data_IF_291531710379
#
_entry.id   IF_291531710379
#
_cell.length_a   1.000
_cell.length_b   1.000
_cell.length_c   1.000
_cell.angle_alpha   90.00
_cell.angle_beta   90.00
_cell.angle_gamma   90.00
#
_symmetry.space_group_name_H-M   'P 1'
#
loop_
_entity.id
_entity.type
_entity.pdbx_description
1 polymer ?
#
# COMPACT_ATOMS: atom_id res chain seq x y z
N UNK A 1 -11.21 45.73 -62.17
CA UNK A 1 -9.22 44.84 -61.52
C UNK A 1 -10.43 44.66 -60.22
N UNK A 2 -10.28 43.30 -59.85
CA UNK A 2 -10.22 42.69 -58.36
C UNK A 2 -8.93 42.68 -57.79
N UNK A 3 -8.69 43.45 -56.84
CA UNK A 3 -7.23 42.60 -56.00
C UNK A 3 -7.70 41.73 -55.08
N UNK A 4 -6.69 40.90 -55.05
CA UNK A 4 -6.77 40.00 -54.46
C UNK A 4 -5.30 39.38 -54.01
N UNK A 5 -5.59 38.68 -52.78
CA UNK A 5 -4.31 38.26 -52.00
C UNK A 5 -4.08 36.80 -52.29
N UNK A 6 -2.89 36.22 -52.35
CA UNK A 6 -2.65 35.16 -53.03
C UNK A 6 -1.44 34.49 -52.24
N UNK A 7 -0.60 35.46 -51.40
CA UNK A 7 0.05 34.66 -50.18
C UNK A 7 -0.59 34.67 -49.31
N UNK A 8 -0.07 32.96 -48.75
CA UNK A 8 -0.20 32.57 -47.74
C UNK A 8 -0.03 33.14 -46.41
N UNK A 9 -0.46 32.89 -45.37
CA UNK A 9 0.19 33.57 -44.17
C UNK A 9 1.33 32.42 -43.46
N UNK A 10 1.78 33.17 -42.73
CA UNK A 10 3.03 32.20 -42.26
C UNK A 10 2.87 31.56 -40.59
N UNK A 11 2.48 30.60 -40.91
CA UNK A 11 2.29 29.87 -39.64
C UNK A 11 3.76 29.51 -38.43
N UNK A 12 3.58 30.51 -37.19
CA UNK A 12 4.53 29.86 -36.12
C UNK A 12 4.01 29.50 -34.97
N UNK A 13 4.90 28.11 -34.52
CA UNK A 13 4.34 27.65 -33.53
C UNK A 13 5.60 27.65 -32.39
N UNK A 14 5.02 27.14 -31.29
CA UNK A 14 6.02 26.93 -30.35
C UNK A 14 5.57 25.51 -29.32
N UNK A 15 6.40 24.85 -28.85
CA UNK A 15 6.42 23.63 -28.00
C UNK A 15 5.97 24.20 -27.04
N UNK A 16 5.12 23.53 -25.79
CA UNK A 16 4.65 24.07 -24.72
C UNK A 16 4.66 22.48 -24.08
N UNK A 17 4.27 22.69 -22.20
CA UNK A 17 4.16 22.01 -20.91
C UNK A 17 3.08 22.52 -20.81
N UNK A 18 2.33 21.37 -20.31
CA UNK A 18 1.01 21.66 -19.40
C UNK A 18 0.77 20.91 -18.38
N UNK A 19 0.15 21.04 -17.18
CA UNK A 19 0.45 20.39 -16.22
C UNK A 19 -1.28 19.45 -16.44
N UNK A 20 -1.88 18.54 -15.67
CA UNK A 20 -3.05 18.02 -15.36
C UNK A 20 -4.05 18.53 -14.16
N UNK A 21 -5.18 19.28 -13.75
CA UNK A 21 -5.85 19.15 -13.50
C UNK A 21 -6.03 17.87 -11.71
N UNK A 22 -6.35 18.64 -10.85
CA UNK A 22 -7.18 17.38 -9.93
C UNK A 22 -7.94 16.67 -10.58
N UNK A 23 -8.35 17.06 -11.39
CA UNK A 23 -9.39 16.32 -12.09
C UNK A 23 -9.38 15.22 -12.98
N UNK A 24 -7.50 15.11 -13.40
CA UNK A 24 -7.26 14.53 -14.58
C UNK A 24 -7.37 15.43 -15.73
N UNK A 25 -7.63 17.14 -15.84
CA UNK A 25 -7.76 17.50 -17.42
C UNK A 25 -6.75 18.69 -17.38
N UNK A 26 -6.76 19.06 -18.77
CA UNK A 26 -6.09 20.34 -19.17
C UNK A 26 -6.57 21.31 -20.52
N UNK A 27 -6.35 22.37 -20.54
CA UNK A 27 -6.84 23.17 -21.58
C UNK A 27 -5.55 23.97 -22.46
N UNK A 28 -5.07 24.14 -23.58
CA UNK A 28 -4.60 24.80 -23.96
C UNK A 28 -5.37 26.02 -25.19
N UNK A 29 -4.77 26.85 -25.41
CA UNK A 29 -5.67 28.17 -26.55
C UNK A 29 -4.94 28.39 -27.46
N UNK A 30 -5.39 28.90 -28.32
CA UNK A 30 -4.59 29.25 -29.86
C UNK A 30 -3.06 30.13 -29.08
N UNK A 31 -3.58 30.91 -27.89
CA UNK A 31 -2.16 32.05 -27.81
C UNK A 31 -1.16 31.23 -26.81
N UNK A 32 -1.49 29.77 -26.71
CA UNK A 32 -0.52 29.12 -25.77
C UNK A 32 0.45 28.70 -26.87
N UNK A 33 0.15 28.09 -28.05
CA UNK A 33 0.55 27.43 -29.20
C UNK A 33 1.20 28.65 -29.98
N UNK A 34 0.72 29.55 -30.58
CA UNK A 34 1.19 30.87 -31.70
C UNK A 34 2.42 31.85 -31.22
N UNK A 35 3.53 31.43 -31.80
CA UNK A 35 4.77 32.10 -31.90
C UNK A 35 5.08 33.16 -32.48
N UNK A 36 3.44 33.74 -32.89
CA UNK A 36 3.60 35.14 -33.79
C UNK A 36 3.43 35.11 -35.13
N UNK A 37 2.26 33.96 -35.39
CA UNK A 37 2.11 33.58 -36.68
C UNK A 37 1.59 35.21 -37.85
N UNK A 38 1.80 35.22 -38.78
CA UNK A 38 1.53 36.64 -39.33
C UNK A 38 1.20 36.93 -41.15
N UNK A 39 0.74 37.72 -41.62
CA UNK A 39 -0.07 37.92 -43.01
C UNK A 39 0.44 39.16 -43.08
N UNK A 40 0.43 39.27 -44.55
CA UNK A 40 0.75 40.92 -45.25
C UNK A 40 -0.67 41.72 -45.21
N UNK A 41 -1.80 41.04 -45.24
CA UNK A 41 -3.09 41.70 -45.47
C UNK A 41 -3.96 41.15 -43.72
N UNK A 42 -3.11 40.71 -42.65
CA UNK A 42 -3.89 40.31 -41.96
C UNK A 42 -4.06 38.98 -41.51
N UNK A 43 -4.79 38.50 -40.06
CA UNK A 43 -4.89 37.19 -39.92
C UNK A 43 -6.36 37.21 -39.39
N UNK A 44 -7.01 36.61 -39.95
CA UNK A 44 -8.78 36.28 -39.82
C UNK A 44 -9.50 35.14 -38.71
N UNK A 45 -8.38 34.36 -38.78
CA UNK A 45 -8.21 33.47 -38.03
C UNK A 45 -7.29 32.55 -37.98
N UNK A 46 -7.44 31.29 -36.15
CA UNK A 46 -6.46 30.94 -35.75
C UNK A 46 -7.08 29.45 -35.01
N UNK A 47 -6.85 28.55 -35.39
CA UNK A 47 -7.10 27.04 -34.32
C UNK A 47 -6.13 26.20 -34.14
N UNK A 48 -6.90 25.01 -33.53
CA UNK A 48 -5.72 24.46 -32.98
C UNK A 48 -6.82 23.25 -33.09
N UNK A 49 -6.26 21.47 -34.27
CA UNK A 49 -7.05 20.51 -33.91
C UNK A 49 -7.44 19.86 -32.45
N UNK A 50 -6.83 20.37 -31.46
CA UNK A 50 -7.03 19.33 -30.32
C UNK A 50 -6.66 21.03 -29.48
N UNK A 51 -7.45 21.06 -27.92
CA UNK A 51 -7.47 21.73 -27.18
C UNK A 51 -7.66 21.48 -25.81
N UNK A 52 -8.23 20.22 -25.35
CA UNK A 52 -8.18 19.56 -24.43
C UNK A 52 -7.86 18.20 -23.88
N UNK A 53 -7.20 18.01 -22.85
CA UNK A 53 -6.00 17.07 -22.57
C UNK A 53 -6.83 16.18 -21.19
N UNK A 54 -6.72 14.98 -21.60
CA UNK A 54 -7.00 14.14 -19.81
C UNK A 54 -5.80 13.18 -19.63
N UNK A 55 -6.35 12.42 -18.59
CA UNK A 55 -4.77 11.84 -18.27
C UNK A 55 -4.51 10.34 -19.74
N UNK A 56 -5.05 10.30 -20.22
CA UNK A 56 -4.47 9.23 -21.95
C UNK A 56 -3.37 10.34 -22.42
N UNK A 57 -3.57 11.55 -22.32
CA UNK A 57 -2.84 12.55 -23.15
C UNK A 57 -1.60 12.38 -22.14
N UNK A 58 -1.19 12.10 -21.40
CA UNK A 58 0.38 12.15 -20.34
C UNK A 58 1.50 11.83 -21.40
N UNK A 59 2.48 12.69 -21.53
CA UNK A 59 3.70 13.00 -22.41
C UNK A 59 3.14 13.44 -23.74
N UNK A 60 4.07 13.45 -24.60
CA UNK A 60 4.21 14.36 -25.59
C UNK A 60 2.95 14.28 -27.03
N UNK A 61 2.22 15.29 -26.98
CA UNK A 61 0.79 15.29 -28.30
C UNK A 61 1.36 16.12 -29.39
N UNK A 62 1.47 16.26 -30.76
CA UNK A 62 1.55 16.66 -31.55
C UNK A 62 -0.37 17.56 -31.64
N UNK A 63 0.07 18.96 -31.79
CA UNK A 63 -1.04 19.65 -31.91
C UNK A 63 -0.86 20.55 -33.26
N UNK A 64 -1.77 20.80 -34.06
CA UNK A 64 -1.53 21.73 -35.64
C UNK A 64 -2.48 22.91 -35.28
N UNK A 65 -1.65 23.79 -35.33
CA UNK A 65 -2.08 25.47 -35.34
C UNK A 65 -2.41 25.55 -36.87
N UNK A 66 -3.63 26.09 -37.19
CA UNK A 66 -4.09 26.53 -38.88
C UNK A 66 -3.98 27.92 -38.76
N UNK A 67 -3.68 28.70 -39.20
CA UNK A 67 -3.67 30.12 -39.64
C UNK A 67 -4.60 30.19 -40.77
N UNK A 68 -5.53 31.12 -40.85
CA UNK A 68 -6.30 31.99 -42.26
C UNK A 68 -6.24 33.24 -42.41
N UNK A 69 -5.94 33.95 -43.38
CA UNK A 69 -6.38 35.06 -43.48
C UNK A 69 -6.99 35.74 -43.85
N UNK A 70 -7.66 37.10 -43.97
CA UNK A 70 -9.02 37.67 -44.62
C UNK A 70 -9.16 37.20 -46.07
N UNK A 71 -8.27 36.64 -46.29
CA UNK A 71 -8.72 36.37 -48.20
C UNK A 71 -8.98 34.91 -48.41
N UNK A 72 -8.73 33.74 -47.26
CA UNK A 72 -9.21 32.89 -47.63
C UNK A 72 -7.76 31.61 -47.52
N UNK A 73 -6.60 32.31 -47.21
CA UNK A 73 -5.42 31.65 -47.77
C UNK A 73 -4.81 31.23 -46.08
N UNK A 74 -4.19 29.83 -46.49
CA UNK A 74 -3.89 28.91 -45.12
C UNK A 74 -2.75 28.63 -45.32
N UNK A 75 -2.03 28.49 -43.91
CA UNK A 75 -0.55 27.73 -43.49
C UNK A 75 -0.99 27.01 -42.36
N UNK A 76 0.04 26.31 -41.97
CA UNK A 76 -0.31 25.27 -41.42
C UNK A 76 1.49 24.82 -40.29
N UNK A 77 0.97 25.15 -39.06
CA UNK A 77 2.39 24.67 -38.32
C UNK A 77 2.21 23.50 -37.16
N UNK A 78 2.90 23.06 -37.06
CA UNK A 78 2.61 21.52 -35.61
C UNK A 78 3.65 22.02 -34.26
N UNK A 79 2.97 22.02 -33.19
CA UNK A 79 3.44 21.92 -31.62
C UNK A 79 3.45 20.70 -31.17
N UNK A 80 4.89 20.51 -30.20
CA UNK A 80 4.80 19.31 -29.22
C UNK A 80 4.02 20.16 -27.60
N UNK A 81 3.35 19.27 -27.49
CA UNK A 81 2.01 19.86 -25.96
C UNK A 81 2.84 18.59 -25.53
N UNK A 82 3.71 18.49 -24.29
CA UNK A 82 3.65 17.38 -23.58
C UNK A 82 2.95 17.98 -22.48
N UNK A 83 2.44 16.97 -21.66
CA UNK A 83 1.41 16.70 -20.53
C UNK A 83 1.97 16.39 -19.88
N UNK A 84 1.85 16.46 -18.75
CA UNK A 84 2.57 15.57 -17.43
C UNK A 84 1.25 15.61 -16.35
N UNK A 85 1.58 14.69 -15.46
CA UNK A 85 1.22 14.55 -14.42
C UNK A 85 1.40 14.04 -13.24
N UNK A 86 1.85 15.48 -12.00
CA UNK A 86 2.43 15.83 -10.85
C UNK A 86 2.20 15.77 -9.84
N UNK A 87 0.55 15.45 -9.63
CA UNK A 87 -0.31 15.55 -8.38
C UNK A 87 0.09 14.15 -7.89
N UNK A 88 0.50 13.98 -6.60
CA UNK A 88 0.51 12.57 -6.20
C UNK A 88 -0.66 12.15 -5.44
N UNK A 89 -0.96 10.64 -5.87
CA UNK A 89 -2.23 10.08 -4.99
C UNK A 89 -2.40 10.35 -3.75
N UNK A 90 -3.57 9.98 -3.47
CA UNK A 90 -3.74 9.99 -1.86
C UNK A 90 -3.47 8.54 -1.27
N UNK A 91 -2.88 8.55 -0.50
CA UNK A 91 -3.24 7.10 0.46
C UNK A 91 -3.69 7.00 1.49
N UNK A 92 -4.53 6.23 1.40
CA UNK A 92 -5.84 5.63 2.22
C UNK A 92 -5.59 4.19 3.20
N UNK A 93 -4.94 4.34 4.55
CA UNK A 93 -5.10 3.09 5.68
C UNK A 93 -5.95 2.87 6.49
N UNK A 94 -5.85 1.87 6.88
CA UNK A 94 -7.18 1.41 7.67
C UNK A 94 -6.49 0.06 9.04
N UNK A 95 -6.79 0.74 10.47
CA UNK A 95 -6.36 -0.57 10.94
C UNK A 95 -6.56 -1.80 10.95
N UNK A 96 -5.86 -2.64 11.72
CA UNK A 96 -6.17 -3.81 11.38
C UNK A 96 -6.34 -5.05 12.90
N UNK A 97 -7.21 -6.13 13.17
CA UNK A 97 -6.02 -6.85 14.03
C UNK A 97 -6.15 -8.10 13.37
N UNK A 98 -5.19 -9.37 13.45
CA UNK A 98 -4.68 -10.68 13.16
C UNK A 98 -4.19 -11.65 14.20
N UNK A 99 -4.79 -12.74 13.45
CA UNK A 99 -4.28 -13.65 14.58
C UNK A 99 -3.30 -15.30 14.14
N UNK A 100 -2.62 -14.99 15.17
CA UNK A 100 -1.32 -16.35 14.01
C UNK A 100 -2.42 -17.47 14.41
N UNK A 101 -1.57 -18.11 13.08
CA UNK A 101 -2.01 -19.50 12.83
C UNK A 101 -1.40 -20.32 13.99
N UNK A 102 -1.67 -21.44 14.23
CA UNK A 102 -1.35 -22.46 15.01
C UNK A 102 0.06 -23.20 14.71
N UNK A 103 0.93 -22.67 13.54
CA UNK A 103 2.03 -22.80 13.43
C UNK A 103 2.71 -21.57 14.07
N UNK A 104 1.88 -20.21 14.53
CA UNK A 104 2.59 -19.18 14.84
C UNK A 104 2.84 -18.28 14.08
N UNK A 105 2.17 -18.33 12.48
CA UNK A 105 1.96 -17.26 11.34
C UNK A 105 0.68 -16.61 11.40
N UNK A 106 0.96 -15.56 10.80
CA UNK A 106 -0.03 -14.65 10.25
C UNK A 106 0.48 -14.14 9.14
N UNK A 107 0.01 -13.76 7.80
CA UNK A 107 0.22 -12.67 6.97
C UNK A 107 -0.69 -11.84 6.71
N UNK A 108 -0.66 -10.64 5.76
CA UNK A 108 -1.49 -9.55 5.33
C UNK A 108 -1.40 -9.50 4.37
N UNK A 109 -2.41 -8.51 3.09
CA UNK A 109 -2.38 -8.34 2.00
C UNK A 109 -2.76 -6.75 2.12
N UNK A 110 -2.21 -6.02 0.87
CA UNK A 110 -2.55 -4.92 0.65
C UNK A 110 -3.58 -4.11 0.72
N UNK A 111 -5.00 -5.18 0.09
CA UNK A 111 -6.36 -5.11 0.60
C UNK A 111 -6.72 -5.01 2.03
N UNK A 112 -6.41 -5.43 2.41
CA UNK A 112 -6.62 -5.24 4.40
C UNK A 112 -5.95 -4.29 5.09
N UNK A 113 -5.07 -3.25 4.69
CA UNK A 113 -4.98 -2.17 4.74
C UNK A 113 -5.18 -0.78 3.83
N UNK A 114 -5.52 -0.87 2.78
CA UNK A 114 -6.11 -0.27 2.33
C UNK A 114 -7.23 0.05 1.77
N UNK A 115 -7.83 1.40 2.59
CA UNK A 115 -9.04 1.89 2.50
C UNK A 115 -9.77 2.55 1.77
N UNK A 116 -9.22 2.45 0.62
CA UNK A 116 -9.85 3.60 -0.71
C UNK A 116 -8.37 4.50 -1.16
N UNK A 117 -7.58 4.20 -1.46
CA UNK A 117 -6.35 5.11 -1.79
C UNK A 117 -6.59 5.53 -3.58
N UNK A 118 -6.72 6.20 -4.02
CA UNK A 118 -7.09 6.88 -5.18
C UNK A 118 -6.04 7.98 -5.59
N UNK A 119 -6.33 8.53 -7.00
CA UNK A 119 -5.43 9.62 -7.94
C UNK A 119 -6.25 9.96 -9.20
N UNK A 120 -6.38 10.58 -9.78
CA UNK A 120 -7.03 11.81 -10.88
C UNK A 120 -6.47 10.73 -12.02
N UNK A 121 -5.10 9.71 -12.23
CA UNK A 121 -4.92 9.17 -13.71
C UNK A 121 -4.81 7.94 -13.35
N UNK A 122 -4.88 7.31 -12.16
CA UNK A 122 -5.39 6.45 -11.15
C UNK A 122 -3.86 5.36 -10.53
N UNK A 123 -4.16 4.51 -10.38
CA UNK A 123 -2.82 3.63 -9.20
C UNK A 123 -2.44 2.59 -10.43
N UNK A 124 -1.04 2.53 -10.65
CA UNK A 124 -0.04 1.66 -10.93
C UNK A 124 -0.08 0.64 -10.15
N UNK A 125 0.48 1.17 -8.55
CA UNK A 125 0.93 -0.18 -7.65
C UNK A 125 0.46 0.32 -6.29
N UNK A 126 0.44 -0.60 -5.27
CA UNK A 126 0.11 -0.09 -3.96
C UNK A 126 0.72 -1.51 -3.29
N UNK A 127 1.77 -1.14 -2.27
CA UNK A 127 2.55 -2.23 -1.55
C UNK A 127 2.78 -2.08 -0.18
N UNK A 128 3.22 -2.96 0.60
CA UNK A 128 3.30 -3.02 1.91
C UNK A 128 4.71 -2.99 2.22
N UNK A 129 5.11 -2.55 3.35
CA UNK A 129 6.87 -2.56 3.79
C UNK A 129 6.78 -4.15 4.91
N UNK A 130 5.82 -4.87 5.52
CA UNK A 130 6.08 -6.02 5.95
C UNK A 130 4.11 -6.79 5.42
N UNK A 131 4.56 -7.58 5.28
CA UNK A 131 3.30 -8.45 4.67
C UNK A 131 2.52 -9.88 5.67
N UNK A 132 3.79 -10.10 6.80
CA UNK A 132 4.27 -11.58 7.61
C UNK A 132 4.63 -11.05 8.47
N UNK A 133 3.92 -11.82 9.57
CA UNK A 133 3.80 -12.07 11.13
C UNK A 133 4.24 -12.89 11.58
N UNK A 134 5.45 -13.47 13.20
CA UNK A 134 4.89 -14.29 13.91
C UNK A 134 4.62 -14.16 15.62
N UNK A 135 5.21 -14.95 16.27
CA UNK A 135 5.43 -14.95 17.94
C UNK A 135 6.00 -13.44 18.42
N UNK A 136 7.20 -13.18 17.16
CA UNK A 136 7.78 -12.26 18.07
C UNK A 136 6.98 -10.70 17.87
N UNK A 137 5.82 -10.71 16.92
CA UNK A 137 5.10 -9.67 16.46
C UNK A 137 3.40 -9.45 17.13
N UNK A 138 3.38 -10.33 18.41
CA UNK A 138 2.69 -10.12 19.28
C UNK A 138 2.23 -8.71 19.74
N UNK A 139 1.35 -8.01 19.64
CA UNK A 139 0.99 -6.65 19.60
C UNK A 139 0.62 -5.90 18.69
N UNK A 140 0.36 -4.42 18.93
CA UNK A 140 0.79 -3.33 17.89
C UNK A 140 2.34 -3.49 17.06
N UNK A 141 2.12 -3.54 15.33
CA UNK A 141 3.43 -3.44 14.67
C UNK A 141 2.46 -2.20 13.78
N UNK A 142 3.57 -1.51 13.85
CA UNK A 142 3.53 -0.28 12.19
C UNK A 142 3.68 -0.66 11.51
N UNK A 143 2.76 -0.79 9.99
CA UNK A 143 2.83 -1.00 8.43
C UNK A 143 2.62 0.18 8.12
N UNK A 144 3.67 0.44 6.86
CA UNK A 144 3.52 1.27 5.78
C UNK A 144 3.21 1.08 4.71
N UNK A 145 2.05 1.56 4.39
CA UNK A 145 1.04 0.96 2.43
C UNK A 145 2.01 2.12 1.56
N UNK A 146 2.65 1.93 0.90
CA UNK A 146 2.82 3.24 -0.42
C UNK A 146 1.96 2.70 -1.80
N UNK A 147 1.27 4.19 -2.15
CA UNK A 147 0.75 4.31 -3.62
C UNK A 147 1.36 4.65 -4.67
N UNK A 148 1.77 4.03 -5.95
CA UNK A 148 2.31 4.59 -6.85
C UNK A 148 1.26 4.89 -8.03
N UNK A 149 1.15 5.74 -8.28
CA UNK A 149 0.00 6.35 -9.59
C UNK A 149 0.93 6.00 -11.10
N UNK A 150 0.10 6.01 -12.18
CA UNK A 150 0.58 5.38 -13.51
C UNK A 150 1.98 6.66 -14.30
N UNK A 151 1.79 7.68 -13.47
CA UNK A 151 2.88 8.35 -13.77
C UNK A 151 4.64 8.39 -12.85
N UNK A 152 4.36 7.67 -11.90
CA UNK A 152 5.81 7.86 -11.05
C UNK A 152 5.40 8.46 -9.85
N UNK A 153 4.33 9.02 -9.27
CA UNK A 153 4.03 9.92 -8.42
C UNK A 153 3.62 9.01 -7.19
N UNK A 154 4.09 9.34 -5.87
CA UNK A 154 4.14 8.55 -4.65
C UNK A 154 3.84 8.86 -3.34
N UNK A 155 2.66 8.33 -2.61
CA UNK A 155 2.20 8.64 -1.51
C UNK A 155 2.29 7.93 -0.40
N UNK A 156 2.26 8.41 1.43
CA UNK A 156 2.14 6.70 2.19
C UNK A 156 1.39 7.23 3.08
N UNK A 157 1.25 6.36 3.49
CA UNK A 157 0.27 6.01 4.89
C UNK A 157 0.65 5.03 5.58
N UNK A 158 -0.03 5.07 7.49
CA UNK A 158 0.56 4.01 7.95
C UNK A 158 -0.68 3.58 8.99
N UNK A 159 -0.43 2.43 9.38
CA UNK A 159 -1.97 1.48 9.79
C UNK A 159 -1.11 1.13 11.24
N UNK A 160 -1.72 0.44 12.25
CA UNK A 160 -1.47 -0.33 13.06
C UNK A 160 -1.86 -1.75 12.83
N UNK A 161 -1.47 -2.78 12.85
CA UNK A 161 -1.78 -3.89 12.77
C UNK A 161 -1.59 -4.75 14.24
N UNK A 162 -2.62 -4.91 14.38
CA UNK A 162 -2.65 -5.40 15.95
C UNK A 162 -2.42 -6.80 15.55
N UNK A 163 -1.46 -7.94 16.41
CA UNK A 163 -1.10 -9.31 16.35
C UNK A 163 -1.53 -10.02 17.53
N UNK A 164 -2.67 -10.96 17.61
CA UNK A 164 -2.81 -11.92 18.62
C UNK A 164 -2.95 -13.40 18.84
N UNK A 165 -2.20 -13.94 20.05
CA UNK A 165 -1.88 -14.76 19.91
C UNK A 165 -3.25 -15.53 20.94
N UNK A 166 -4.16 -16.48 20.24
CA UNK A 166 -5.57 -16.58 20.90
C UNK A 166 -5.72 -17.94 21.29
N UNK A 167 -4.30 -18.94 21.13
CA UNK A 167 -4.34 -20.63 21.26
C UNK A 167 -3.84 -20.53 22.52
N UNK A 168 -4.82 -21.85 23.01
CA UNK A 168 -4.16 -21.75 24.54
C UNK A 168 -3.27 -22.96 23.95
N UNK A 169 -2.01 -23.24 25.56
CA UNK A 169 -0.95 -23.81 25.39
C UNK A 169 -1.47 -25.04 25.75
N UNK A 170 -1.13 -26.12 25.09
CA UNK A 170 -1.16 -27.61 25.33
C UNK A 170 -0.80 -28.29 26.33
N UNK A 171 -1.43 -28.70 27.57
CA UNK A 171 -0.44 -29.02 28.81
C UNK A 171 -0.13 -31.02 28.70
N UNK A 172 1.18 -31.01 28.54
CA UNK A 172 0.91 -32.69 28.33
C UNK A 172 1.57 -33.61 29.79
N UNK A 173 1.48 -33.96 30.52
CA UNK A 173 1.62 -34.79 31.43
C UNK A 173 2.50 -36.12 31.45
N UNK A 174 3.00 -36.68 31.98
CA UNK A 174 3.94 -37.95 32.60
C UNK A 174 3.86 -38.13 34.49
N UNK A 175 3.18 -39.60 34.42
CA UNK A 175 3.22 -40.33 35.74
C UNK A 175 4.73 -40.45 35.64
N UNK A 176 5.08 -40.17 37.03
CA UNK A 176 6.43 -40.51 37.95
C UNK A 176 6.57 -40.78 39.15
N UNK A 177 7.67 -41.72 39.68
CA UNK A 177 7.47 -42.34 40.86
C UNK A 177 8.60 -42.00 41.25
N UNK A 178 8.75 -41.05 42.44
CA UNK A 178 9.54 -40.66 43.47
C UNK A 178 9.85 -41.60 44.98
N UNK A 179 10.94 -41.67 45.17
CA UNK A 179 11.82 -42.13 46.27
C UNK A 179 11.46 -41.23 47.93
N UNK A 180 11.70 -41.44 48.13
CA UNK A 180 11.88 -40.54 50.04
C UNK A 180 13.50 -40.94 50.18
N UNK A 181 14.06 -39.69 50.69
CA UNK A 181 15.73 -39.65 50.89
C UNK A 181 15.55 -40.57 52.56
N UNK A 182 16.73 -40.31 52.92
CA UNK A 182 17.07 -41.43 53.92
C UNK A 182 16.38 -40.40 55.60
N UNK A 183 15.90 -39.16 55.16
CA UNK A 183 15.27 -38.14 56.36
C UNK A 183 13.62 -38.18 55.81
N UNK A 184 12.98 -39.03 54.80
CA UNK A 184 11.66 -39.33 54.62
C UNK A 184 11.38 -37.94 53.51
N UNK A 185 11.97 -37.04 53.11
CA UNK A 185 11.70 -36.24 52.32
C UNK A 185 11.93 -36.72 50.89
N UNK A 186 10.80 -36.08 49.84
CA UNK A 186 11.47 -36.15 48.55
C UNK A 186 10.76 -34.48 47.91
N UNK A 187 11.54 -34.24 46.24
CA UNK A 187 10.68 -32.99 45.85
C UNK A 187 11.00 -33.13 44.07
N UNK A 188 9.82 -32.45 43.32
CA UNK A 188 10.09 -32.74 42.06
C UNK A 188 9.95 -31.44 41.60
N UNK A 189 10.25 -31.48 40.05
CA UNK A 189 10.57 -30.38 39.69
C UNK A 189 9.21 -30.07 38.21
N UNK A 190 9.26 -28.84 37.56
CA UNK A 190 8.09 -29.23 36.57
C UNK A 190 8.98 -30.05 35.23
N UNK A 191 10.21 -29.82 35.50
CA UNK A 191 10.83 -30.90 34.57
C UNK A 191 10.42 -32.46 34.25
N UNK A 192 9.58 -32.91 35.41
CA UNK A 192 10.02 -34.26 35.87
C UNK A 192 8.69 -35.00 35.31
N UNK A 193 7.62 -33.84 35.64
CA UNK A 193 6.35 -33.86 35.23
C UNK A 193 5.82 -33.56 34.04
N UNK A 194 6.35 -32.61 33.09
CA UNK A 194 6.38 -32.05 31.90
C UNK A 194 6.50 -33.32 30.55
N UNK A 195 5.78 -33.63 30.09
CA UNK A 195 6.01 -34.40 28.54
C UNK A 195 5.73 -34.02 27.45
N UNK A 196 6.60 -32.98 27.37
CA UNK A 196 6.38 -31.65 26.04
C UNK A 196 5.31 -31.23 26.02
N UNK A 197 4.28 -30.61 27.34
CA UNK A 197 3.61 -29.10 26.62
C UNK A 197 4.17 -28.78 25.49
N UNK A 198 3.20 -27.75 24.79
CA UNK A 198 3.79 -26.91 23.56
C UNK A 198 2.88 -25.53 23.48
N UNK A 199 3.19 -24.36 23.21
CA UNK A 199 2.22 -23.51 22.46
C UNK A 199 2.66 -23.37 21.06
N UNK A 200 2.15 -22.22 20.32
CA UNK A 200 2.44 -21.94 18.90
C UNK A 200 3.71 -20.72 19.10
N UNK A 201 3.58 -19.74 20.42
CA UNK A 201 4.08 -18.81 20.45
C UNK A 201 5.09 -18.99 22.38
N UNK A 202 5.42 -20.16 22.43
CA UNK A 202 5.64 -20.54 23.84
C UNK A 202 5.33 -20.75 25.00
N UNK A 203 5.39 -21.31 26.11
CA UNK A 203 4.74 -21.51 27.55
C UNK A 203 5.59 -20.56 27.87
N UNK A 204 4.42 -19.22 28.83
CA UNK A 204 5.28 -18.40 29.54
C UNK A 204 5.62 -19.17 31.14
N UNK A 205 4.82 -19.87 31.30
CA UNK A 205 5.42 -20.50 32.70
C UNK A 205 4.38 -21.64 33.07
N UNK A 206 4.86 -23.10 33.59
CA UNK A 206 5.26 -24.41 33.84
C UNK A 206 5.15 -23.89 35.09
N UNK A 207 3.90 -24.68 36.18
CA UNK A 207 4.05 -24.51 37.45
C UNK A 207 3.42 -26.02 38.12
N UNK A 208 4.10 -26.38 38.86
CA UNK A 208 3.26 -27.40 40.21
C UNK A 208 2.36 -26.60 41.50
N UNK A 209 1.36 -27.45 41.55
CA UNK A 209 0.59 -26.82 42.88
C UNK A 209 1.57 -27.75 44.16
N UNK A 210 1.91 -28.89 43.93
CA UNK A 210 2.84 -29.44 44.82
C UNK A 210 4.36 -30.19 44.58
N UNK A 211 5.14 -29.87 45.12
CA UNK A 211 6.69 -29.77 44.75
C UNK A 211 7.61 -30.51 45.87
N UNK A 212 7.06 -30.63 46.94
CA UNK A 212 7.69 -31.49 47.96
C UNK A 212 6.82 -32.50 48.64
N UNK A 213 7.39 -33.94 48.94
CA UNK A 213 6.74 -34.76 49.30
C UNK A 213 7.18 -35.43 50.91
N UNK A 214 6.99 -35.79 51.59
CA UNK A 214 6.76 -36.49 53.13
C UNK A 214 6.44 -37.80 53.58
N UNK A 215 7.01 -38.41 54.30
CA UNK A 215 6.44 -39.92 54.75
C UNK A 215 4.72 -39.92 54.35
N UNK A 216 3.95 -38.49 55.16
CA UNK A 216 2.42 -37.94 55.42
C UNK A 216 1.96 -38.34 53.72
N UNK A 217 2.59 -38.32 52.58
CA UNK A 217 2.44 -38.46 51.63
C UNK A 217 2.40 -39.64 50.94
N UNK A 218 2.79 -41.10 51.74
CA UNK A 218 3.33 -42.65 51.56
C UNK A 218 1.63 -42.75 51.34
N UNK A 219 1.41 -43.16 50.68
CA UNK A 219 -0.25 -44.12 50.71
C UNK A 219 -1.06 -44.89 49.20
N UNK A 220 -1.75 -45.71 49.39
CA UNK A 220 -2.39 -45.99 47.77
C UNK A 220 -2.79 -44.78 46.96
N UNK A 221 -2.11 -44.80 45.70
CA UNK A 221 -2.30 -43.89 45.00
C UNK A 221 -3.04 -42.70 45.33
N UNK A 222 -2.01 -41.00 45.52
CA UNK A 222 -2.62 -39.68 45.53
C UNK A 222 -3.49 -39.76 44.36
N UNK A 223 -4.72 -40.37 44.28
CA UNK A 223 -5.25 -39.82 43.14
C UNK A 223 -5.16 -38.46 43.39
N UNK A 224 -5.21 -37.44 42.77
CA UNK A 224 -5.49 -35.48 42.57
C UNK A 224 -6.88 -35.23 42.13
N UNK A 225 -7.44 -34.72 42.74
CA UNK A 225 -9.16 -34.82 42.66
C UNK A 225 -9.15 -33.31 41.30
N UNK A 226 -8.04 -32.94 41.07
CA UNK A 226 -8.00 -31.88 39.90
C UNK A 226 -7.14 -32.04 39.15
N UNK A 227 -8.07 -33.21 38.04
CA UNK A 227 -8.03 -33.18 36.43
C UNK A 227 -8.97 -32.09 35.91
N UNK A 228 -8.50 -31.15 35.77
CA UNK A 228 -9.06 -29.92 34.78
C UNK A 228 -8.58 -30.96 33.08
N UNK A 229 -10.14 -30.72 33.03
CA UNK A 229 -10.18 -31.47 31.95
C UNK A 229 -10.19 -30.31 30.42
#
# INVERSE_FOLDING_TARGET
MTVEDNIDPTAICQDITIQLDASGNASISTSDIDNGSADNCGIDNISLDITTFDCTNVGPNTVTLTVTDENGNTDQCTATVTVEDNIDPTAICQDITIQLDASGNASISTSDIDNGSADNCGIDNISLDITTFDCTNVGPNTVTLTVTDENGNTDQCTATVTVEDNIDPTAICQDITIQLDASGNASISTSDIDNGSADNCGIDNISLDITTFDCTNVGPKHRDPYRHR
#
